data_IF_396425319356
#
_entry.id   IF_396425319356
#
_cell.length_a   1.000
_cell.length_b   1.000
_cell.length_c   1.000
_cell.angle_alpha   90.00
_cell.angle_beta   90.00
_cell.angle_gamma   90.00
#
_symmetry.space_group_name_H-M   'P 1'
#
loop_
_entity.id
_entity.type
_entity.pdbx_description
1 polymer ?
#
# COMPACT_ATOMS: atom_id res chain seq x y z
N UNK A 1 -14.07 -18.76 2.27
CA UNK A 1 -13.58 -17.41 1.45
C UNK A 1 -11.99 -18.18 1.04
N UNK A 2 -11.77 -18.81 0.03
CA UNK A 2 -10.62 -19.60 -0.94
C UNK A 2 -9.56 -18.71 -0.98
N UNK A 3 -8.50 -19.36 0.23
CA UNK A 3 -7.42 -18.68 -0.06
C UNK A 3 -6.94 -18.65 -1.36
N UNK A 4 -6.82 -17.55 -1.71
CA UNK A 4 -5.86 -17.51 -3.20
C UNK A 4 -4.24 -17.48 -3.03
N UNK A 5 -3.97 -18.90 -3.34
CA UNK A 5 -3.16 -19.29 -3.51
C UNK A 5 -1.70 -18.60 -3.57
N UNK A 6 -0.50 -18.97 -2.47
CA UNK A 6 0.31 -17.82 -3.00
C UNK A 6 1.30 -17.94 -4.13
N UNK A 7 0.62 -16.68 -4.98
CA UNK A 7 1.21 -16.64 -6.14
C UNK A 7 2.76 -16.73 -6.14
N UNK A 8 3.74 -17.46 -7.21
CA UNK A 8 4.79 -17.85 -7.49
C UNK A 8 5.85 -16.83 -7.49
N UNK A 9 5.23 -15.22 -7.61
CA UNK A 9 5.76 -13.90 -7.84
C UNK A 9 4.87 -13.04 -6.74
N UNK A 10 6.18 -11.92 -6.21
CA UNK A 10 6.09 -10.43 -5.14
C UNK A 10 6.23 -9.69 -5.88
N UNK A 11 5.58 -8.46 -5.62
CA UNK A 11 5.87 -6.86 -6.33
C UNK A 11 7.00 -7.31 -5.85
N UNK A 12 7.76 -7.25 -4.55
CA UNK A 12 8.97 -7.10 -4.03
C UNK A 12 10.27 -7.58 -4.99
N UNK A 13 9.89 -8.78 -5.16
CA UNK A 13 10.30 -9.41 -6.83
C UNK A 13 10.72 -9.00 -7.62
N UNK A 14 9.79 -8.32 -8.53
CA UNK A 14 9.62 -8.03 -9.56
C UNK A 14 10.09 -6.73 -10.00
N UNK A 15 10.21 -6.19 -8.46
CA UNK A 15 11.31 -4.59 -8.35
C UNK A 15 12.76 -5.34 -8.19
N UNK A 16 12.92 -6.12 -7.42
CA UNK A 16 14.46 -5.97 -6.97
C UNK A 16 15.27 -6.75 -8.62
N UNK A 17 14.13 -7.61 -9.47
CA UNK A 17 14.80 -8.38 -10.29
C UNK A 17 14.79 -7.12 -11.56
N UNK A 18 14.07 -6.03 -12.11
CA UNK A 18 14.21 -4.84 -13.05
C UNK A 18 13.86 -4.11 -12.46
N UNK A 19 14.01 -3.50 -11.51
CA UNK A 19 14.32 -2.00 -11.32
C UNK A 19 14.95 -1.25 -11.95
N UNK A 20 16.31 -1.49 -12.28
CA UNK A 20 17.62 -0.82 -12.76
C UNK A 20 17.42 -0.52 -14.12
N UNK A 21 16.89 -1.83 -14.69
CA UNK A 21 16.14 -1.42 -16.26
C UNK A 21 15.43 -0.88 -16.35
N UNK A 22 14.42 -0.53 -15.43
CA UNK A 22 13.34 0.21 -15.76
C UNK A 22 13.45 1.62 -15.62
N UNK A 23 14.73 2.11 -14.62
CA UNK A 23 15.15 3.58 -14.50
C UNK A 23 15.86 3.98 -15.65
N UNK A 24 17.07 2.84 -16.05
CA UNK A 24 17.88 2.86 -17.23
C UNK A 24 17.14 3.56 -18.29
N UNK A 25 15.81 3.15 -18.72
CA UNK A 25 15.34 3.67 -19.96
C UNK A 25 13.90 4.40 -19.43
N UNK A 26 13.79 4.97 -18.22
CA UNK A 26 12.20 5.50 -18.26
C UNK A 26 12.96 6.65 -17.02
N UNK A 27 14.13 7.09 -16.97
CA UNK A 27 14.63 7.79 -15.51
C UNK A 27 13.78 9.75 -15.79
N UNK A 28 13.51 10.03 -17.23
CA UNK A 28 12.89 11.29 -17.02
C UNK A 28 11.47 11.37 -16.53
N UNK A 29 10.77 9.89 -16.44
CA UNK A 29 9.29 9.45 -15.98
C UNK A 29 9.00 9.35 -14.66
N UNK A 30 10.11 9.35 -14.48
CA UNK A 30 9.89 8.54 -12.50
C UNK A 30 9.91 9.36 -11.66
N UNK A 31 8.94 10.23 -11.39
CA UNK A 31 8.58 11.17 -9.89
C UNK A 31 9.79 10.60 -8.63
N UNK A 32 9.89 11.13 -7.96
CA UNK A 32 10.42 10.85 -7.10
C UNK A 32 9.41 10.23 -5.54
N UNK A 33 8.43 10.49 -5.55
CA UNK A 33 6.93 9.70 -5.32
C UNK A 33 6.98 8.25 -5.61
N UNK A 34 6.92 8.44 -7.44
CA UNK A 34 6.86 6.47 -7.52
C UNK A 34 8.44 6.18 -6.89
N UNK A 35 9.55 6.43 -7.10
CA UNK A 35 10.90 5.84 -7.06
C UNK A 35 10.98 5.62 -5.64
N UNK A 36 10.43 6.76 -4.62
CA UNK A 36 10.22 6.37 -2.88
C UNK A 36 9.44 5.26 -2.68
N UNK A 37 8.43 5.24 -3.27
CA UNK A 37 7.54 3.70 -3.16
C UNK A 37 7.68 2.51 -3.23
N UNK A 38 8.52 2.35 -4.94
CA UNK A 38 9.58 0.99 -4.94
C UNK A 38 10.71 0.90 -4.24
N UNK A 39 11.71 2.01 -3.60
CA UNK A 39 12.15 1.34 -2.80
C UNK A 39 11.51 1.30 -1.03
N UNK A 40 10.41 1.71 -0.52
CA UNK A 40 9.89 1.33 0.72
C UNK A 40 8.74 -0.31 -0.10
N UNK A 41 8.91 -0.77 -0.79
CA UNK A 41 8.31 -2.40 -1.26
C UNK A 41 9.59 -2.85 -1.54
N UNK A 42 10.92 -2.28 -1.79
CA UNK A 42 11.58 -3.78 -1.54
C UNK A 42 12.49 -3.43 -0.02
N UNK A 43 12.27 -2.93 0.44
CA UNK A 43 12.69 -2.63 2.16
C UNK A 43 11.69 -3.16 2.86
N UNK A 44 10.45 -3.01 2.62
CA UNK A 44 9.54 -3.71 3.40
C UNK A 44 9.61 -4.94 3.87
N UNK A 45 9.63 -5.11 5.44
CA UNK A 45 9.91 -6.18 6.26
C UNK A 45 11.44 -7.25 6.10
N UNK A 46 11.99 -6.46 5.58
CA UNK A 46 13.61 -6.74 5.59
C UNK A 46 14.35 -6.23 6.73
N UNK A 47 14.97 -6.73 7.48
CA UNK A 47 15.21 -6.35 8.79
C UNK A 47 17.29 -5.59 8.17
N UNK A 48 17.77 -5.32 7.13
CA UNK A 48 18.90 -4.83 6.57
C UNK A 48 17.86 -3.58 6.10
N UNK A 49 16.73 -3.56 5.52
CA UNK A 49 15.92 -2.15 4.71
C UNK A 49 15.42 -1.50 5.54
N UNK A 50 14.48 -1.51 5.94
CA UNK A 50 13.73 -1.02 7.46
C UNK A 50 14.01 -1.18 8.54
N UNK A 51 15.13 -2.05 8.73
CA UNK A 51 15.32 -2.77 10.39
C UNK A 51 14.39 -3.58 10.63
N UNK A 52 14.29 -3.66 12.23
CA UNK A 52 13.61 -4.62 13.08
C UNK A 52 13.73 -3.92 14.64
N UNK A 53 12.53 -3.72 14.89
CA UNK A 53 12.34 -3.86 16.47
C UNK A 53 13.12 -5.66 17.50
N UNK A 54 13.77 -5.17 18.36
CA UNK A 54 14.25 -6.46 19.09
C UNK A 54 12.89 -6.08 20.67
N UNK A 55 12.87 -7.67 21.00
CA UNK A 55 11.76 -7.92 21.93
C UNK A 55 12.48 -8.91 23.12
N UNK A 56 12.49 -8.84 23.70
CA UNK A 56 13.14 -9.95 24.92
C UNK A 56 12.16 -10.01 26.13
N UNK A 57 12.23 -10.76 26.49
CA UNK A 57 11.10 -11.02 27.69
C UNK A 57 12.44 -11.03 28.86
N UNK A 58 11.86 -10.35 29.83
CA UNK A 58 12.21 -9.83 31.31
C UNK A 58 12.66 -11.20 32.02
N UNK A 59 11.70 -12.29 31.93
CA UNK A 59 11.95 -13.31 32.75
C UNK A 59 13.19 -14.62 31.83
N UNK A 60 13.35 -14.10 30.94
CA UNK A 60 13.80 -15.09 29.72
C UNK A 60 14.65 -14.06 29.02
N UNK A 61 15.73 -13.43 28.92
CA UNK A 61 16.72 -12.42 28.20
C UNK A 61 17.25 -13.06 27.45
N UNK A 62 17.50 -14.15 27.11
CA UNK A 62 18.28 -15.00 26.02
C UNK A 62 16.99 -15.15 24.75
N UNK A 63 16.16 -15.06 25.01
CA UNK A 63 15.06 -15.77 24.00
C UNK A 63 14.21 -14.12 23.67
N UNK A 64 15.23 -13.69 22.18
CA UNK A 64 15.24 -12.67 21.61
C UNK A 64 14.04 -12.68 20.38
N UNK A 65 13.18 -12.10 20.05
CA UNK A 65 12.44 -11.88 18.97
C UNK A 65 12.91 -10.73 18.24
N UNK A 66 13.12 -10.67 17.06
CA UNK A 66 13.41 -9.42 15.84
C UNK A 66 12.17 -9.67 15.55
N UNK A 67 11.16 -8.11 15.22
CA UNK A 67 10.18 -8.07 14.20
C UNK A 67 10.33 -7.43 13.18
N UNK A 68 10.56 -7.45 11.95
CA UNK A 68 11.36 -6.80 10.61
C UNK A 68 10.05 -5.55 10.73
N UNK A 69 10.32 -4.38 10.42
CA UNK A 69 9.32 -3.43 10.34
C UNK A 69 8.68 -3.26 8.98
N UNK A 70 7.68 -2.81 9.12
CA UNK A 70 6.53 -2.49 8.05
C UNK A 70 6.94 -1.21 7.06
N UNK A 71 6.53 -0.99 5.63
CA UNK A 71 7.01 0.27 4.87
C UNK A 71 5.45 1.14 5.18
N UNK A 72 4.56 0.27 5.85
CA UNK A 72 3.20 1.54 5.93
C UNK A 72 2.79 2.03 4.65
N UNK A 73 3.40 1.62 3.44
CA UNK A 73 2.61 2.36 2.02
C UNK A 73 1.44 1.83 1.53
N UNK A 74 0.69 2.48 1.58
CA UNK A 74 -0.28 2.18 0.28
C UNK A 74 -0.24 1.50 -0.82
N UNK A 75 0.79 1.62 -1.67
CA UNK A 75 1.97 0.84 -2.71
C UNK A 75 2.03 -0.36 -2.61
N UNK A 76 2.08 -0.94 -1.28
CA UNK A 76 3.03 -1.91 -0.96
C UNK A 76 1.39 -3.11 -0.60
N UNK A 77 1.53 -3.81 -1.89
CA UNK A 77 0.05 -5.43 -1.45
C UNK A 77 0.04 -5.87 0.29
N UNK A 78 1.56 -5.78 0.41
CA UNK A 78 1.38 -5.99 2.05
C UNK A 78 0.81 -5.87 3.01
N UNK A 79 1.33 -4.52 2.64
CA UNK A 79 0.85 -3.11 3.84
C UNK A 79 -0.67 -2.58 3.90
N UNK A 80 -0.74 -2.69 2.30
CA UNK A 80 -1.82 -2.16 2.12
C UNK A 80 -3.47 -3.21 2.37
N UNK A 81 -3.08 -4.32 1.78
CA UNK A 81 -4.07 -5.31 2.25
C UNK A 81 -4.75 -5.36 3.75
N UNK A 82 -3.43 -5.35 4.95
CA UNK A 82 -3.90 -5.12 6.14
C UNK A 82 -4.34 -3.74 6.56
N UNK A 83 -4.23 -2.69 5.95
CA UNK A 83 -4.65 -1.46 6.26
C UNK A 83 -6.27 -1.27 5.57
N UNK A 84 -6.34 -1.69 4.41
CA UNK A 84 -7.91 -2.02 3.81
C UNK A 84 -8.81 -3.06 4.54
N UNK A 85 -7.89 -4.56 5.28
CA UNK A 85 -8.73 -5.21 6.21
C UNK A 85 -8.99 -4.28 7.38
N UNK A 86 -8.63 -3.65 8.29
CA UNK A 86 -8.73 -2.88 9.74
C UNK A 86 -9.83 -1.52 8.81
N UNK A 87 -9.37 -1.23 7.83
CA UNK A 87 -10.70 -0.30 7.16
C UNK A 87 -12.01 -0.81 6.85
N UNK A 88 -11.96 -1.67 6.39
CA UNK A 88 -13.48 -2.28 6.18
C UNK A 88 -13.90 -2.94 7.66
N UNK A 89 -13.42 -3.63 8.17
CA UNK A 89 -13.72 -3.56 9.57
C UNK A 89 -13.76 -2.55 10.33
N UNK A 90 -13.70 -1.76 10.31
CA UNK A 90 -14.22 -0.16 11.20
C UNK A 90 -15.15 0.25 10.16
N UNK A 91 -15.41 0.35 9.17
CA UNK A 91 -16.45 0.44 8.20
C UNK A 91 -17.92 -0.50 8.39
N UNK A 92 -17.71 -1.46 8.76
CA UNK A 92 -18.45 -2.82 9.30
C UNK A 92 -19.21 -2.35 10.50
N UNK A 93 -18.26 -1.53 10.83
CA UNK A 93 -19.24 -1.51 12.47
C UNK A 93 -19.83 0.04 12.15
N UNK A 94 -20.19 0.83 11.83
CA UNK A 94 -20.22 1.81 11.08
C UNK A 94 -22.11 1.82 10.43
N UNK A 95 -22.00 0.72 9.14
CA UNK A 95 -23.52 0.57 8.56
C UNK A 95 -24.22 -0.07 9.88
N UNK A 96 -25.63 -0.13 9.22
CA UNK A 96 -27.04 -0.37 10.05
C UNK A 96 -26.94 -2.06 9.51
N UNK A 97 -27.11 -2.51 10.73
CA UNK A 97 -27.28 -4.12 10.39
C UNK A 97 -28.99 -4.06 9.66
N UNK A 98 -29.32 -3.57 8.69
CA UNK A 98 -30.34 -3.79 7.57
C UNK A 98 -29.71 -3.71 6.03
N UNK A 99 -30.76 -4.51 4.98
CA UNK A 99 -30.67 -4.35 3.92
C UNK A 99 -30.05 -2.74 3.41
N UNK A 100 -29.08 -2.51 3.04
CA UNK A 100 -28.54 -0.63 2.35
C UNK A 100 -28.22 -1.41 0.83
N UNK A 101 -27.93 0.35 0.24
CA UNK A 101 -27.95 0.57 -1.54
C UNK A 101 -26.58 1.69 -1.13
N UNK A 102 -25.52 1.25 -1.86
CA UNK A 102 -24.28 1.90 -1.94
C UNK A 102 -24.52 2.61 -3.28
N UNK A 103 -25.10 4.51 -3.13
CA UNK A 103 -24.90 4.80 -4.22
C UNK A 103 -23.32 5.46 -4.43
N UNK A 104 -22.70 5.56 -5.44
CA UNK A 104 -22.05 6.10 -6.28
C UNK A 104 -22.04 7.27 -7.14
N UNK A 105 -21.64 8.15 -6.67
CA UNK A 105 -21.70 9.69 -7.59
C UNK A 105 -20.43 9.51 -8.74
N UNK A 106 -20.31 9.53 -9.33
CA UNK A 106 -19.52 8.99 -10.95
C UNK A 106 -19.36 10.76 -11.61
N UNK A 107 -18.20 11.10 -12.17
CA UNK A 107 -18.11 12.57 -12.46
C UNK A 107 -18.63 12.68 -13.77
N UNK A 108 -19.65 13.23 -14.31
CA UNK A 108 -19.73 13.10 -15.71
C UNK A 108 -18.82 13.62 -16.60
N UNK A 109 -19.27 12.68 -18.19
CA UNK A 109 -18.04 12.43 -19.00
C UNK A 109 -17.60 13.77 -19.35
N UNK A 110 -18.09 14.86 -18.95
CA UNK A 110 -17.72 16.67 -19.54
C UNK A 110 -16.62 17.03 -19.06
N UNK A 111 -16.71 16.88 -17.40
CA UNK A 111 -15.84 17.11 -16.42
C UNK A 111 -14.46 16.73 -16.06
N UNK A 112 -14.43 15.42 -17.19
CA UNK A 112 -13.24 14.06 -16.99
C UNK A 112 -11.89 14.83 -17.69
N UNK A 113 -11.67 15.70 -18.49
CA UNK A 113 -10.67 15.90 -18.92
C UNK A 113 -9.99 17.41 -18.17
N UNK A 114 -11.15 18.12 -17.73
CA UNK A 114 -10.93 18.92 -16.60
C UNK A 114 -10.67 18.93 -15.36
N UNK A 115 -10.89 18.20 -14.68
CA UNK A 115 -10.15 17.24 -13.57
C UNK A 115 -9.31 16.89 -13.71
N UNK A 116 -8.83 15.83 -14.60
CA UNK A 116 -7.62 15.33 -15.19
C UNK A 116 -6.61 16.92 -15.21
N UNK A 117 -6.61 17.28 -15.81
CA UNK A 117 -6.13 18.37 -16.09
C UNK A 117 -5.29 19.49 -14.62
N UNK A 118 -6.74 19.55 -14.26
CA UNK A 118 -6.93 20.76 -12.85
C UNK A 118 -7.53 19.75 -11.70
N UNK A 119 -6.04 18.73 -11.15
CA UNK A 119 -6.18 18.22 -9.68
C UNK A 119 -6.91 18.54 -8.78
N UNK A 120 -6.69 20.01 -8.47
CA UNK A 120 -6.93 20.42 -7.75
C UNK A 120 -8.22 20.64 -7.20
N UNK A 121 -9.20 20.99 -8.54
CA UNK A 121 -10.60 21.29 -8.52
C UNK A 121 -11.74 19.97 -7.90
N UNK A 122 -10.46 18.62 -7.90
CA UNK A 122 -11.19 17.11 -7.41
C UNK A 122 -12.01 17.82 -5.66
N UNK A 123 -10.76 18.91 -5.02
CA UNK A 123 -11.30 19.08 -3.96
C UNK A 123 -13.05 19.32 -4.03
N UNK A 124 -12.96 20.23 -4.82
CA UNK A 124 -14.65 21.28 -4.80
C UNK A 124 -15.47 20.49 -5.46
N UNK A 125 -15.73 19.09 -5.88
CA UNK A 125 -16.42 18.35 -5.72
C UNK A 125 -16.61 17.38 -5.13
N UNK A 126 -15.98 17.11 -4.13
CA UNK A 126 -15.79 15.66 -3.39
C UNK A 126 -15.69 15.85 -1.79
N UNK A 127 -15.56 17.64 -1.14
CA UNK A 127 -15.24 18.00 -0.34
C UNK A 127 -16.36 17.28 0.83
#
# INVERSE_FOLDING_TARGET
METIGKGHFTLKRIFEENWERFVSSHRSDITFSAAYNVWKVMNCREPNGLGYTTFACPDHPDQITHIPRSCKSRFCPVCAKIQVDKWVADMNRLFPNCPYFHITFTVPSQFRILLFEKRSLLNAVFS
#
